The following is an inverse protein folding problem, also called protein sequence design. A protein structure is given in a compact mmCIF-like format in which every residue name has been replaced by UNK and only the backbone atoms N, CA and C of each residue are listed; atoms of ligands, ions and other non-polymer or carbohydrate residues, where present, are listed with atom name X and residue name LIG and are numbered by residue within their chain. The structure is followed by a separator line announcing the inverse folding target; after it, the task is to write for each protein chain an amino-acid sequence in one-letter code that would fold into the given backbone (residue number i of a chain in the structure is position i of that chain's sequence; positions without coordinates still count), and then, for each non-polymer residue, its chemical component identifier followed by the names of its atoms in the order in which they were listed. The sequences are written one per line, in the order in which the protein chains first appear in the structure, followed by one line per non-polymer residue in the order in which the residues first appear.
data_IF_966044081114
#
_entry.id   IF_966044081114
#
_cell.length_a   1.000
_cell.length_b   1.000
_cell.length_c   1.000
_cell.angle_alpha   90.00
_cell.angle_beta   90.00
_cell.angle_gamma   90.00
#
_symmetry.space_group_name_H-M   'P 1'
#
loop_
_entity.id
_entity.type
_entity.pdbx_description
1 polymer ?
#
# COMPACT_ATOMS: atom_id res chain seq x y z
N UNK A 1 18.58 24.81 5.22
CA UNK A 1 19.18 23.84 5.83
C UNK A 1 18.64 22.87 4.68
N UNK A 2 20.10 22.05 4.08
CA UNK A 2 20.22 21.31 2.64
C UNK A 2 19.44 19.91 3.50
N UNK A 3 18.39 20.02 2.81
CA UNK A 3 17.67 18.86 3.00
C UNK A 3 17.88 18.20 1.16
N UNK A 4 19.38 17.40 1.90
CA UNK A 4 19.88 16.06 1.50
C UNK A 4 18.67 15.16 0.51
N UNK A 5 18.73 15.28 -0.77
CA UNK A 5 17.79 14.01 -1.62
C UNK A 5 18.25 12.85 -0.89
N UNK A 6 17.25 11.75 -0.76
CA UNK A 6 17.27 11.04 -0.08
C UNK A 6 18.20 10.12 -0.28
N UNK A 7 19.28 9.30 0.66
CA UNK A 7 20.18 8.60 0.57
C UNK A 7 20.43 7.39 -0.29
N UNK A 8 21.47 7.30 -0.63
CA UNK A 8 22.00 6.44 -2.22
C UNK A 8 21.83 4.98 -1.83
N UNK A 9 22.05 4.86 0.17
CA UNK A 9 21.54 3.55 0.20
C UNK A 9 20.17 3.18 0.92
N UNK A 10 19.20 4.45 0.85
CA UNK A 10 17.72 3.95 1.24
C UNK A 10 17.24 3.52 -0.70
N UNK A 11 17.02 2.29 -0.65
CA UNK A 11 16.38 1.83 -1.24
C UNK A 11 15.27 2.28 -1.81
N UNK A 12 14.90 2.32 -3.08
CA UNK A 12 13.70 2.85 -3.65
C UNK A 12 12.63 2.72 -3.35
N UNK A 13 12.46 1.58 -2.25
CA UNK A 13 11.25 1.12 -1.94
C UNK A 13 10.96 1.56 -0.10
N UNK A 14 12.08 2.94 0.23
CA UNK A 14 11.97 2.97 1.28
C UNK A 14 12.11 4.71 1.80
N UNK A 15 11.27 5.36 0.54
CA UNK A 15 10.83 6.66 0.59
C UNK A 15 9.30 6.75 1.25
N UNK A 16 8.17 5.07 1.49
CA UNK A 16 7.21 5.99 2.36
C UNK A 16 7.43 5.63 3.51
N UNK A 17 6.41 6.71 3.75
CA UNK A 17 6.12 6.63 5.30
C UNK A 17 5.37 5.57 6.03
N UNK A 18 5.85 5.80 7.58
CA UNK A 18 5.50 4.54 8.31
C UNK A 18 3.79 5.02 8.15
N UNK A 19 3.06 3.68 8.14
CA UNK A 19 1.54 3.52 8.56
C UNK A 19 1.44 3.68 9.55
N UNK A 20 0.67 4.47 10.36
CA UNK A 20 0.15 4.89 11.72
C UNK A 20 -1.08 3.69 11.69
N UNK A 21 -1.34 2.93 12.42
CA UNK A 21 -1.65 1.71 12.76
C UNK A 21 -2.62 2.05 14.35
N UNK A 22 -3.61 3.14 14.93
CA UNK A 22 -4.14 3.04 15.81
C UNK A 22 -4.04 2.61 16.95
N UNK A 23 -3.60 0.89 16.51
CA UNK A 23 -3.55 0.08 17.72
C UNK A 23 -2.17 -0.07 17.99
N UNK A 24 -1.25 -0.06 18.91
CA UNK A 24 -0.29 -0.70 19.48
C UNK A 24 0.06 -2.16 19.13
N UNK A 25 1.04 -2.28 19.17
CA UNK A 25 1.51 -4.09 19.10
C UNK A 25 1.50 -4.47 20.26
N UNK A 26 1.35 -4.40 21.20
CA UNK A 26 0.81 -4.83 22.69
C UNK A 26 -0.32 -4.93 22.87
N UNK A 27 -1.64 -4.15 22.20
CA UNK A 27 -3.11 -4.23 22.27
C UNK A 27 -2.96 -4.98 21.21
N UNK A 28 -2.65 -5.49 20.07
CA UNK A 28 -2.72 -6.42 18.82
C UNK A 28 -2.64 -7.96 19.43
N UNK A 29 -1.65 -7.98 20.44
CA UNK A 29 -1.30 -9.08 20.99
C UNK A 29 -2.33 -9.44 22.03
N UNK A 30 -2.97 -8.44 22.51
CA UNK A 30 -4.18 -8.65 23.90
C UNK A 30 -5.55 -9.34 23.09
N UNK A 31 -5.67 -8.90 21.96
CA UNK A 31 -6.82 -8.86 20.95
C UNK A 31 -7.03 -10.13 20.12
N UNK A 32 -6.48 -11.83 21.50
CA UNK A 32 -6.04 -13.16 20.33
C UNK A 32 -7.53 -13.27 19.17
N UNK A 33 -8.74 -12.58 19.96
CA UNK A 33 -9.75 -13.31 18.95
C UNK A 33 -9.80 -12.43 17.69
N UNK A 34 -9.63 -11.04 17.87
CA UNK A 34 -9.61 -9.99 16.38
C UNK A 34 -8.41 -10.06 16.14
N UNK A 35 -7.12 -10.57 16.84
CA UNK A 35 -5.99 -10.70 15.92
C UNK A 35 -5.63 -10.67 14.59
N UNK A 36 -6.41 -11.45 13.57
CA UNK A 36 -6.54 -11.81 12.47
C UNK A 36 -6.86 -10.92 11.41
N UNK A 37 -8.27 -10.31 12.10
CA UNK A 37 -8.65 -9.01 11.22
C UNK A 37 -7.86 -7.66 11.39
N UNK A 38 -7.43 -7.41 12.90
CA UNK A 38 -6.21 -6.53 12.96
C UNK A 38 -4.83 -6.23 11.81
N UNK A 39 -4.69 -7.68 12.08
CA UNK A 39 -3.17 -7.97 10.59
C UNK A 39 -4.09 -7.49 9.35
N UNK A 40 -5.32 -7.97 9.20
CA UNK A 40 -6.07 -7.45 7.97
C UNK A 40 -5.51 -6.12 7.88
N UNK A 41 -6.09 -5.10 8.63
CA UNK A 41 -6.53 -3.90 8.82
C UNK A 41 -4.66 -2.87 8.94
N UNK A 42 -3.87 -3.73 9.21
CA UNK A 42 -2.86 -3.43 9.57
C UNK A 42 -1.99 -3.30 8.01
N UNK A 43 -2.22 -4.35 7.02
CA UNK A 43 -2.19 -4.75 5.99
C UNK A 43 -2.58 -3.23 4.79
N UNK A 44 -3.83 -3.17 5.37
CA UNK A 44 -4.72 -2.18 4.45
C UNK A 44 -4.28 -0.69 4.55
N UNK A 45 -3.85 -0.47 5.95
CA UNK A 45 -3.15 0.85 6.29
C UNK A 45 -2.03 0.84 5.63
N UNK A 46 -1.06 0.09 5.31
CA UNK A 46 0.45 0.07 4.75
C UNK A 46 -0.15 0.27 2.83
N UNK A 47 -1.36 0.14 2.54
CA UNK A 47 -1.78 -0.48 0.71
C UNK A 47 -1.94 1.57 0.54
N UNK A 48 -3.03 1.64 1.90
CA UNK A 48 -3.40 3.31 1.39
C UNK A 48 -2.11 4.40 2.00
N UNK A 49 -1.61 4.02 2.52
CA UNK A 49 -0.04 4.85 2.98
C UNK A 49 0.29 4.91 1.71
N UNK A 50 0.60 3.57 1.18
CA UNK A 50 1.08 3.67 -0.15
C UNK A 50 1.10 4.39 -1.39
N UNK A 51 -0.92 4.39 -1.62
CA UNK A 51 -1.81 5.60 -2.20
C UNK A 51 -1.49 6.65 -2.15
N UNK A 52 -1.65 7.18 -1.18
CA UNK A 52 -1.10 8.80 -0.34
C UNK A 52 0.34 8.95 -0.71
N UNK A 53 1.29 8.19 -0.93
CA UNK A 53 2.94 8.48 -0.60
C UNK A 53 3.31 8.76 -2.33
N UNK A 54 1.93 7.64 -3.03
CA UNK A 54 2.41 7.82 -4.59
C UNK A 54 1.69 9.45 -5.08
N UNK A 55 0.29 9.60 -4.68
CA UNK A 55 -0.47 10.57 -4.52
C UNK A 55 0.95 12.11 -4.52
N UNK A 56 1.15 11.82 -3.51
CA UNK A 56 2.07 13.13 -3.31
C UNK A 56 3.37 13.12 -4.42
N UNK A 57 4.30 11.85 -4.29
CA UNK A 57 5.36 11.90 -5.19
C UNK A 57 4.51 12.20 -6.99
N UNK A 58 3.77 11.91 -7.23
CA UNK A 58 2.74 12.16 -8.57
C UNK A 58 2.73 13.76 -8.22
N UNK A 59 1.96 14.76 -7.05
CA UNK A 59 2.36 16.10 -7.12
C UNK A 59 3.39 16.89 -7.39
N UNK A 60 4.65 16.27 -6.75
CA UNK A 60 5.93 16.67 -6.84
C UNK A 60 6.06 16.61 -8.27
N UNK A 61 5.95 15.58 -9.18
CA UNK A 61 6.44 15.64 -10.47
C UNK A 61 5.54 16.79 -11.19
N UNK A 62 4.10 17.09 -10.81
CA UNK A 62 3.83 17.89 -11.72
C UNK A 62 4.10 19.69 -11.18
N UNK A 63 4.20 20.02 -9.81
CA UNK A 63 4.31 21.23 -9.19
C UNK A 63 5.70 21.29 -9.12
N UNK A 64 7.22 20.80 -9.50
CA UNK A 64 8.38 20.68 -9.00
C UNK A 64 9.12 20.20 -10.29
N UNK A 65 9.59 21.83 -11.64
CA UNK A 65 10.10 21.72 -12.41
C UNK A 65 12.02 21.04 -12.38
N UNK A 66 12.15 21.74 -11.02
CA UNK A 66 13.80 20.71 -10.19
C UNK A 66 13.49 19.89 -10.24
N UNK A 67 12.24 19.35 -9.53
CA UNK A 67 12.45 17.39 -9.52
C UNK A 67 12.03 16.75 -10.48
N UNK A 68 11.20 17.10 -11.07
CA UNK A 68 10.94 16.56 -12.34
C UNK A 68 11.94 16.70 -13.55
N UNK A 69 12.99 17.57 -13.61
CA UNK A 69 14.05 17.77 -14.10
C UNK A 69 14.85 16.30 -13.78
N UNK A 70 15.16 15.58 -12.81
CA UNK A 70 15.65 14.48 -12.22
C UNK A 70 15.15 13.19 -12.84
N UNK A 71 14.15 13.15 -13.66
CA UNK A 71 13.45 11.88 -13.99
C UNK A 71 14.61 11.87 -16.29
N UNK A 72 14.55 10.58 -16.12
CA UNK A 72 14.95 10.38 -17.40
C UNK A 72 14.17 10.57 -18.86
N UNK A 73 14.83 10.75 -19.52
CA UNK A 73 13.57 11.74 -21.02
C UNK A 73 12.38 11.12 -20.98
N UNK A 74 12.52 9.57 -20.59
CA UNK A 74 11.27 9.08 -21.37
C UNK A 74 10.24 9.21 -20.43
N UNK A 75 10.35 8.96 -19.37
CA UNK A 75 9.48 9.19 -18.17
C UNK A 75 9.05 10.59 -18.15
N UNK A 76 10.08 11.34 -17.77
CA UNK A 76 9.64 13.35 -18.22
C UNK A 76 8.96 13.70 -19.08
N UNK A 77 8.51 13.33 -20.39
CA UNK A 77 7.42 13.79 -21.01
C UNK A 77 6.27 13.82 -20.71
N UNK A 78 5.77 13.05 -20.17
CA UNK A 78 4.08 12.89 -19.75
C UNK A 78 4.46 13.51 -18.65
N UNK A 79 5.31 14.15 -17.95
CA UNK A 79 4.73 14.78 -16.65
C UNK A 79 4.97 16.31 -16.97
N UNK A 80 5.80 16.53 -17.94
CA UNK A 80 6.13 17.65 -18.94
C UNK A 80 4.61 18.25 -19.50
N UNK A 81 3.98 17.36 -19.82
CA UNK A 81 3.02 17.35 -20.41
C UNK A 81 1.84 17.93 -19.58
N UNK A 82 1.84 16.68 -18.38
CA UNK A 82 0.73 17.13 -17.31
C UNK A 82 0.83 18.34 -16.68
N UNK A 83 2.15 19.07 -16.68
CA UNK A 83 2.19 20.31 -15.74
C UNK A 83 2.22 21.31 -16.80
N UNK A 84 2.05 20.76 -17.74
CA UNK A 84 1.37 21.99 -18.91
C UNK A 84 -0.22 22.43 -18.71
N UNK A 85 -1.10 21.46 -18.13
CA UNK A 85 -2.33 21.55 -18.08
C UNK A 85 -3.17 22.74 -17.35
N UNK A 86 -3.76 23.32 -17.54
CA UNK A 86 -4.93 23.63 -16.80
C UNK A 86 -4.85 23.11 -15.24
N UNK A 87 -4.95 23.83 -14.24
CA UNK A 87 -4.57 23.07 -12.43
C UNK A 87 -6.01 22.11 -12.39
N UNK A 88 -7.00 22.32 -12.77
CA UNK A 88 -7.92 21.76 -12.73
C UNK A 88 -8.08 20.50 -13.78
N UNK A 89 -7.16 20.08 -15.09
CA UNK A 89 -6.92 18.95 -15.39
C UNK A 89 -6.18 18.60 -14.73
N UNK A 90 -4.58 19.05 -13.98
CA UNK A 90 -3.97 18.25 -13.34
C UNK A 90 -4.50 17.54 -12.00
N UNK A 91 -5.42 18.39 -11.76
CA UNK A 91 -6.18 17.30 -10.24
C UNK A 91 -6.85 16.09 -10.67
N UNK A 92 -8.04 16.03 -12.10
CA UNK A 92 -8.17 15.01 -12.47
C UNK A 92 -7.48 14.07 -13.10
N UNK A 93 -6.32 14.73 -13.01
CA UNK A 93 -5.28 13.16 -13.91
C UNK A 93 -4.81 13.00 -12.58
N UNK A 94 -4.80 13.24 -11.96
CA UNK A 94 -4.22 12.91 -10.37
C UNK A 94 -5.27 11.75 -9.87
N UNK A 95 -6.50 12.47 -9.66
CA UNK A 95 -7.18 11.73 -9.33
C UNK A 95 -7.66 10.39 -9.95
N UNK A 96 -7.41 10.05 -11.78
CA UNK A 96 -7.49 9.56 -12.22
C UNK A 96 -6.07 8.19 -12.13
N UNK A 97 -4.95 8.69 -11.44
CA UNK A 97 -4.13 8.00 -11.07
C UNK A 97 -4.24 7.25 -10.03
N UNK A 98 -4.52 7.87 -8.89
CA UNK A 98 -4.97 7.45 -7.56
C UNK A 98 -5.99 6.33 -7.66
N UNK A 99 -7.20 6.43 -8.61
CA UNK A 99 -7.93 5.69 -8.31
C UNK A 99 -7.59 4.24 -9.66
N UNK A 100 -7.09 4.32 -10.27
CA UNK A 100 -6.25 3.27 -10.53
C UNK A 100 -4.89 2.43 -9.76
N UNK A 101 -4.49 2.93 -8.50
CA UNK A 101 -3.84 2.41 -7.57
C UNK A 101 -4.92 1.79 -6.71
N UNK A 102 -6.31 2.44 -6.58
CA UNK A 102 -7.41 1.65 -5.72
C UNK A 102 -8.02 0.46 -6.22
N UNK A 103 -7.96 0.37 -7.70
CA UNK A 103 -8.52 -0.71 -8.56
C UNK A 103 -7.49 -1.78 -8.57
N UNK A 104 -5.62 -1.53 -8.93
CA UNK A 104 -4.88 -2.42 -8.44
C UNK A 104 -5.08 -3.15 -6.91
N UNK A 105 -4.89 -2.34 -6.28
CA UNK A 105 -5.36 -2.95 -4.59
C UNK A 105 -6.57 -3.57 -4.54
N UNK A 106 -7.66 -3.22 -5.13
CA UNK A 106 -8.80 -4.09 -5.32
C UNK A 106 -8.70 -5.54 -5.95
N UNK A 107 -8.18 -5.44 -7.30
CA UNK A 107 -7.91 -6.44 -8.05
C UNK A 107 -7.26 -7.80 -7.26
N UNK A 108 -5.59 -7.11 -6.65
CA UNK A 108 -4.72 -7.98 -5.95
C UNK A 108 -5.56 -9.02 -5.02
N UNK A 109 -6.17 -7.78 -3.92
CA UNK A 109 -7.78 -8.09 -3.34
C UNK A 109 -8.02 -9.49 -3.69
N UNK A 110 -9.18 -9.49 -5.04
CA UNK A 110 -9.52 -10.33 -5.19
C UNK A 110 -8.94 -11.59 -5.55
N UNK A 111 -7.66 -11.50 -6.23
CA UNK A 111 -6.90 -12.66 -6.60
C UNK A 111 -6.35 -13.34 -5.37
N UNK A 112 -6.11 -12.58 -4.00
CA UNK A 112 -5.36 -13.15 -3.19
C UNK A 112 -6.90 -13.94 -2.35
N UNK A 113 -8.27 -13.60 -2.73
CA UNK A 113 -9.78 -13.67 -1.67
C UNK A 113 -9.92 -15.06 -2.45
N UNK A 114 -10.08 -15.16 -3.68
CA UNK A 114 -10.70 -16.47 -4.25
C UNK A 114 -10.25 -17.93 -4.15
N UNK A 115 -11.21 -18.77 -4.65
CA UNK A 115 -11.40 -20.23 -4.68
C UNK A 115 -9.86 -20.52 -5.16
N UNK A 116 -9.12 -21.53 -4.86
CA UNK A 116 -7.92 -22.36 -5.60
C UNK A 116 -8.66 -22.33 -7.26
N UNK A 117 -7.83 -21.66 -8.38
CA UNK A 117 -7.64 -21.58 -9.37
C UNK A 117 -7.41 -22.66 -10.01
N UNK A 118 -9.14 -23.40 -10.46
CA UNK A 118 -8.95 -24.88 -11.05
C UNK A 118 -7.85 -24.43 -12.92
N UNK A 119 -6.50 -25.56 -13.09
CA UNK A 119 -5.63 -25.32 -13.90
C UNK A 119 -6.20 -26.96 -15.14
N UNK A 120 -5.29 -26.97 -15.61
CA UNK A 120 -4.98 -28.08 -16.24
C UNK A 120 -5.20 -29.30 -15.65
N UNK A 121 -5.57 -30.63 -15.89
CA UNK A 121 -5.14 -32.05 -15.55
C UNK A 121 -5.33 -32.24 -14.22
N UNK A 122 -6.47 -31.81 -13.25
CA UNK A 122 -6.74 -31.32 -11.69
C UNK A 122 -6.10 -31.02 -11.10
N UNK A 123 -4.75 -29.74 -11.52
CA UNK A 123 -4.10 -29.02 -10.30
C UNK A 123 -5.44 -27.65 -10.13
N UNK A 124 -4.87 -26.81 -9.00
CA UNK A 124 -5.11 -25.51 -8.59
C UNK A 124 -4.24 -24.96 -8.33
N UNK A 125 -4.47 -23.64 -8.35
CA UNK A 125 -3.59 -22.55 -7.83
C UNK A 125 -4.69 -21.64 -6.85
N UNK A 126 -3.76 -21.73 -5.60
CA UNK A 126 -4.13 -20.82 -4.70
C UNK A 126 -3.05 -20.06 -3.91
N UNK A 127 -3.19 -18.65 -3.75
CA UNK A 127 -2.32 -17.69 -3.13
C UNK A 127 -2.30 -17.59 -1.77
N UNK A 128 -1.83 -17.97 -0.57
CA UNK A 128 -1.75 -17.71 0.20
C UNK A 128 -0.74 -16.08 1.11
N UNK A 129 -1.81 -15.47 2.03
CA UNK A 129 -1.08 -14.52 2.91
C UNK A 129 -0.84 -14.77 4.20
N UNK A 130 0.17 -14.65 4.62
CA UNK A 130 0.87 -14.76 6.11
C UNK A 130 1.13 -13.31 6.62
N UNK A 131 1.19 -13.00 7.85
CA UNK A 131 1.49 -11.90 8.67
C UNK A 131 2.00 -12.67 9.73
N UNK A 132 3.32 -11.94 9.95
CA UNK A 132 3.87 -12.22 11.56
C UNK A 132 4.09 -11.34 12.53
N UNK A 133 3.97 -11.26 13.43
CA UNK A 133 4.45 -10.40 14.36
C UNK A 133 5.92 -10.36 14.80
N UNK A 134 6.64 -9.98 14.52
CA UNK A 134 7.76 -10.15 15.00
C UNK A 134 8.67 -9.53 16.78
N UNK A 135 9.44 -9.93 17.59
CA UNK A 135 10.09 -9.34 18.54
C UNK A 135 11.55 -9.05 17.98
N UNK A 136 12.41 -8.08 18.50
CA UNK A 136 13.65 -7.90 17.85
C UNK A 136 14.07 -7.22 18.86
N UNK A 137 15.62 -8.54 19.62
CA UNK A 137 16.06 -8.24 20.85
C UNK A 137 17.49 -7.42 20.77
N UNK A 138 17.20 -6.95 19.76
CA UNK A 138 18.92 -6.20 19.12
C UNK A 138 20.02 -7.00 18.49
N UNK A 139 19.23 -8.17 18.12
CA UNK A 139 20.24 -9.15 17.66
C UNK A 139 19.55 -10.10 16.12
N UNK A 140 18.29 -10.76 16.66
CA UNK A 140 17.24 -11.19 16.14
C UNK A 140 16.04 -11.18 16.16
N UNK A 141 15.60 -11.83 15.08
CA UNK A 141 13.86 -11.52 15.35
C UNK A 141 13.47 -12.79 15.90
N UNK A 142 12.56 -12.78 16.41
CA UNK A 142 11.81 -14.24 17.13
C UNK A 142 10.03 -13.74 16.82
N UNK A 143 9.56 -14.63 16.18
CA UNK A 143 7.78 -14.81 15.92
C UNK A 143 7.05 -15.03 17.37
N UNK A 144 6.36 -13.58 17.40
CA UNK A 144 5.79 -13.87 18.65
C UNK A 144 4.10 -13.86 18.26
N UNK A 145 3.56 -13.44 17.18
CA UNK A 145 2.16 -14.10 16.68
C UNK A 145 2.73 -14.50 15.29
N UNK A 146 1.80 -15.30 14.72
CA UNK A 146 1.39 -15.30 13.40
C UNK A 146 -0.26 -15.86 13.26
N UNK A 147 -0.48 -15.20 11.82
CA UNK A 147 -1.98 -15.51 11.49
C UNK A 147 -1.95 -15.73 9.79
N UNK A 148 -2.87 -16.60 9.24
CA UNK A 148 -3.06 -16.87 7.45
C UNK A 148 -3.57 -15.88 7.23
N UNK A 149 -3.77 -14.99 6.80
CA UNK A 149 -4.35 -13.80 6.16
C UNK A 149 -5.42 -14.58 5.00
N UNK A 150 -6.41 -15.49 5.38
CA UNK A 150 -6.79 -16.16 3.80
C UNK A 150 -8.42 -16.18 3.85
N UNK A 151 -8.78 -15.75 2.94
CA UNK A 151 -10.38 -15.58 2.04
C UNK A 151 -11.03 -17.20 2.15
N UNK A 152 -11.07 -17.18 3.71
CA UNK A 152 -12.33 -18.74 3.49
C UNK A 152 -13.76 -18.09 3.11
N UNK A 153 -14.49 -18.28 3.84
CA UNK A 153 -16.27 -18.24 3.21
C UNK A 153 -16.35 -17.18 4.01
N UNK A 154 -15.51 -16.53 5.19
CA UNK A 154 -15.66 -14.99 5.80
C UNK A 154 -14.58 -14.77 5.01
N UNK A 155 -14.44 -14.15 3.81
CA UNK A 155 -13.79 -13.21 3.19
C UNK A 155 -13.64 -11.85 4.11
N UNK A 156 -12.39 -11.75 4.41
CA UNK A 156 -12.32 -10.10 5.51
C UNK A 156 -11.56 -9.05 4.29
N UNK A 157 -10.97 -9.65 3.22
CA UNK A 157 -9.85 -9.40 2.74
C UNK A 157 -11.01 -7.95 1.43
N UNK A 158 -11.78 -8.48 1.01
CA UNK A 158 -12.44 -7.83 0.12
C UNK A 158 -13.83 -7.17 1.04
N UNK A 159 -14.22 -7.39 2.16
CA UNK A 159 -15.23 -6.93 2.84
C UNK A 159 -14.64 -5.38 3.64
N UNK A 160 -12.93 -6.22 4.04
CA UNK A 160 -12.44 -4.73 4.14
C UNK A 160 -12.34 -3.41 3.92
N UNK A 161 -11.83 -3.85 2.59
CA UNK A 161 -11.68 -2.78 1.26
C UNK A 161 -12.25 -1.70 1.44
N UNK A 162 -13.66 -1.59 1.91
CA UNK A 162 -14.77 -0.80 1.97
C UNK A 162 -14.62 0.12 3.02
N UNK A 163 -14.03 -0.83 4.00
CA UNK A 163 -13.92 -0.40 5.57
C UNK A 163 -12.71 0.61 5.78
N UNK A 164 -11.68 0.16 5.00
CA UNK A 164 -10.22 1.08 4.96
C UNK A 164 -10.40 1.89 3.88
N UNK A 165 -11.12 2.12 2.70
CA UNK A 165 -11.90 3.30 1.98
C UNK A 165 -12.07 4.58 3.32
N UNK A 166 -13.21 3.88 3.91
CA UNK A 166 -14.06 4.38 4.78
C UNK A 166 -12.85 4.91 6.08
N UNK A 167 -11.93 4.26 6.28
CA UNK A 167 -11.13 4.05 7.62
C UNK A 167 -10.18 5.36 7.24
N UNK A 168 -9.26 5.57 6.21
CA UNK A 168 -8.24 5.67 5.92
C UNK A 168 -8.60 7.20 4.93
N UNK A 169 -9.90 7.36 4.27
CA UNK A 169 -10.25 8.45 3.62
C UNK A 169 -9.90 9.87 4.06
N UNK A 170 -9.88 10.31 5.83
CA UNK A 170 -9.77 11.42 6.43
C UNK A 170 -8.50 11.66 7.06
N UNK A 171 -7.46 11.20 6.71
CA UNK A 171 -5.73 11.61 7.15
C UNK A 171 -5.65 12.57 6.45
N UNK A 172 -6.68 13.74 6.24
CA UNK A 172 -5.89 15.30 6.03
C UNK A 172 -4.98 15.78 7.09
#
# INVERSE_FOLDING_TARGET
MNQNFPDPNVKPFSLWSRPHYPKSVAELLADSDNLQQNLFDFLGCELFQCRDDIEAYLRLLVDDPQFRSKLGTMKRGSYDALASLDKAEQEIALAIAVNAMEYLIEQVSGILNDAPTLLEENYSLQYKLQARILSFDGKKYKVVAQKHLWGGAQCLLGRSFGRWLNMFHTRK
#
